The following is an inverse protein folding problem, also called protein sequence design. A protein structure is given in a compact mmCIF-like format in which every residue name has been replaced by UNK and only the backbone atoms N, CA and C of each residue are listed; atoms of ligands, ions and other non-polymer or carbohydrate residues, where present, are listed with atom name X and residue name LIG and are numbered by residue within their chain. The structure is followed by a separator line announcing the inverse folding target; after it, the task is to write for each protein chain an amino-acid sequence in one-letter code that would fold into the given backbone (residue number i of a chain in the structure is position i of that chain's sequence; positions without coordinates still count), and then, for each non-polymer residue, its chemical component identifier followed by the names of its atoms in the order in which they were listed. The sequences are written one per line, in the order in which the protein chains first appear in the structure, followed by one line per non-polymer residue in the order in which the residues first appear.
data_IF_464845239786
#
_entry.id   IF_464845239786
#
_cell.length_a   1.000
_cell.length_b   1.000
_cell.length_c   1.000
_cell.angle_alpha   90.00
_cell.angle_beta   90.00
_cell.angle_gamma   90.00
#
_symmetry.space_group_name_H-M   'P 1'
#
loop_
_entity.id
_entity.type
_entity.pdbx_description
1 polymer ?
#
# COMPACT_ATOMS: atom_id res chain seq x y z
N UNK A 1 4.96 6.11 5.89
CA UNK A 1 6.50 5.95 4.84
C UNK A 1 6.30 6.70 3.90
N UNK A 2 6.89 6.22 2.46
CA UNK A 2 6.69 7.03 1.26
C UNK A 2 5.44 6.26 0.96
N UNK A 3 4.58 6.83 -0.03
CA UNK A 3 4.06 6.39 -1.19
C UNK A 3 4.37 5.23 -1.96
N UNK A 4 5.24 4.82 -2.14
CA UNK A 4 5.58 3.19 -2.92
C UNK A 4 6.07 2.04 -1.66
N UNK A 5 6.30 2.28 -0.43
CA UNK A 5 6.49 1.79 0.18
C UNK A 5 4.93 1.46 0.78
N UNK A 6 3.89 2.13 0.62
CA UNK A 6 2.52 1.75 1.45
C UNK A 6 2.07 0.79 0.11
N UNK A 7 2.39 1.59 -1.06
CA UNK A 7 1.65 0.57 -2.57
C UNK A 7 2.21 -0.97 -2.40
N UNK A 8 3.89 -1.08 -2.33
CA UNK A 8 4.36 -2.58 -2.41
C UNK A 8 3.85 -3.00 -1.10
N UNK A 9 3.41 -2.69 -0.43
CA UNK A 9 2.76 -3.73 1.30
C UNK A 9 1.47 -4.08 0.73
N UNK A 10 0.69 -2.75 -0.03
CA UNK A 10 -0.40 -2.96 -0.18
C UNK A 10 -0.71 -4.21 -1.35
N UNK A 11 0.11 -4.09 -2.24
CA UNK A 11 0.41 -5.53 -3.66
C UNK A 11 0.55 -6.61 -2.88
N UNK A 12 1.58 -7.02 -1.60
CA UNK A 12 2.02 -7.74 -0.94
C UNK A 12 0.89 -8.66 -0.39
N UNK A 13 -0.21 -7.58 0.60
CA UNK A 13 -0.95 -8.28 1.75
C UNK A 13 -2.00 -8.92 0.32
N UNK A 14 -2.68 -8.11 -0.54
CA UNK A 14 -3.37 -8.39 -2.04
C UNK A 14 -3.10 -9.82 -2.23
N UNK A 15 -1.79 -10.06 -2.98
CA UNK A 15 -0.73 -11.31 -3.02
C UNK A 15 -1.47 -12.36 -1.82
N UNK A 16 -1.38 -12.17 -0.53
CA UNK A 16 -1.82 -13.02 0.10
C UNK A 16 -3.03 -13.69 0.16
N UNK A 17 -4.25 -12.90 -0.09
CA UNK A 17 -5.23 -13.04 -0.17
C UNK A 17 -5.84 -13.56 -1.38
N UNK A 18 -5.11 -13.53 -2.41
CA UNK A 18 -4.82 -13.97 -3.90
C UNK A 18 -4.32 -15.80 -3.85
N UNK A 19 -3.86 -15.30 -2.66
CA UNK A 19 -2.70 -17.12 -3.03
C UNK A 19 -4.17 -18.01 -2.32
N UNK A 20 -4.00 -17.18 -0.89
CA UNK A 20 -5.13 -18.47 0.26
C UNK A 20 -6.69 -18.09 -0.14
N UNK A 21 -7.44 -17.44 -0.50
CA UNK A 21 -8.71 -17.25 -0.80
C UNK A 21 -8.87 -17.17 -2.54
N UNK A 22 -7.74 -17.63 -3.34
CA UNK A 22 -8.21 -17.87 -4.37
C UNK A 22 -8.39 -16.56 -5.23
N UNK A 23 -8.27 -15.37 -5.04
CA UNK A 23 -9.30 -13.96 -5.30
C UNK A 23 -8.28 -13.96 -7.04
N UNK A 24 -9.09 -13.00 -7.84
CA UNK A 24 -8.07 -12.19 -8.74
C UNK A 24 -7.42 -11.62 -8.71
N UNK A 25 -6.44 -11.77 -10.30
CA UNK A 25 -5.06 -10.33 -10.20
C UNK A 25 -5.46 -9.20 -9.50
N UNK A 26 -6.56 -8.92 -10.09
CA UNK A 26 -7.60 -7.16 -9.85
C UNK A 26 -7.79 -7.31 -8.16
N UNK A 27 -7.67 -8.02 -8.20
CA UNK A 27 -7.79 -7.43 -6.02
C UNK A 27 -6.73 -7.66 -5.22
N UNK A 28 -5.41 -8.00 -6.12
CA UNK A 28 -4.05 -7.67 -5.85
C UNK A 28 -3.87 -5.85 -6.47
N UNK A 29 -4.09 -5.92 -7.22
CA UNK A 29 -4.04 -4.81 -8.13
C UNK A 29 -4.65 -3.47 -7.14
N UNK A 30 -6.12 -3.66 -7.03
CA UNK A 30 -6.89 -2.95 -6.36
C UNK A 30 -6.57 -3.24 -4.37
N UNK A 31 -5.84 -3.51 -3.59
CA UNK A 31 -5.12 -3.52 -2.26
C UNK A 31 -4.17 -2.43 -2.66
N UNK A 32 -3.05 -2.86 -3.36
CA UNK A 32 -1.79 -1.84 -3.90
C UNK A 32 -2.42 -0.33 -4.59
N UNK A 33 -3.72 0.05 -5.07
CA UNK A 33 -4.22 1.22 -5.41
C UNK A 33 -4.81 1.55 -4.03
N UNK A 34 -5.51 0.87 -3.17
CA UNK A 34 -6.64 1.37 -2.13
C UNK A 34 -5.54 1.78 -0.73
N UNK A 35 -4.20 1.13 -0.94
CA UNK A 35 -3.17 1.38 0.01
C UNK A 35 -2.52 2.74 -0.43
N UNK A 36 -2.53 3.85 -1.45
CA UNK A 36 -2.42 4.54 -1.76
C UNK A 36 -3.36 5.79 -1.48
N UNK A 37 -4.46 5.81 -1.30
CA UNK A 37 -5.84 6.62 -1.16
C UNK A 37 -5.17 7.83 -0.08
N UNK A 38 -4.74 6.86 1.55
CA UNK A 38 -4.83 8.16 2.69
C UNK A 38 -3.43 9.17 2.48
N UNK A 39 -2.95 8.73 1.79
CA UNK A 39 -1.69 9.78 1.21
C UNK A 39 -2.04 10.95 0.78
N UNK A 40 -3.16 10.95 -0.47
CA UNK A 40 -3.90 12.13 -0.34
C UNK A 40 -3.71 13.09 0.53
N UNK A 41 -4.14 13.04 1.73
CA UNK A 41 -4.29 13.89 2.55
C UNK A 41 -3.07 14.83 3.14
N UNK A 42 -1.61 14.55 2.30
CA UNK A 42 -0.32 15.14 2.44
C UNK A 42 -0.42 16.09 1.56
N UNK A 43 -1.44 16.00 0.37
CA UNK A 43 -1.31 16.95 -0.41
C UNK A 43 -2.52 18.32 -0.24
N UNK A 44 -3.69 17.51 0.31
CA UNK A 44 -4.30 18.63 1.01
C UNK A 44 -4.15 19.71 1.54
N UNK A 45 -2.62 19.22 2.83
CA UNK A 45 -1.93 20.02 3.80
C UNK A 45 -1.07 20.83 2.51
N UNK A 46 -0.41 20.56 1.75
CA UNK A 46 0.69 20.97 1.12
C UNK A 46 0.12 22.24 0.46
N UNK A 47 -0.69 21.75 -1.01
CA UNK A 47 -0.79 22.30 -1.99
C UNK A 47 -2.21 23.12 -1.97
N UNK A 48 -3.23 21.83 -1.40
CA UNK A 48 -4.60 22.79 -1.34
C UNK A 48 -4.92 23.82 0.40
N UNK A 49 -3.70 23.98 0.71
CA UNK A 49 -3.36 24.62 2.34
C UNK A 49 -4.80 24.03 2.94
N UNK A 50 -4.84 22.97 3.76
CA UNK A 50 -5.75 22.41 4.21
C UNK A 50 -4.91 22.21 5.53
N UNK A 51 -4.69 23.13 6.35
CA UNK A 51 -3.99 23.29 7.72
C UNK A 51 -3.91 22.09 8.67
N UNK A 52 -2.56 20.95 8.67
CA UNK A 52 -2.50 20.42 9.84
C UNK A 52 -3.24 19.20 9.53
N UNK A 53 -3.68 19.04 8.07
CA UNK A 53 -4.92 17.16 8.25
C UNK A 53 -3.98 16.17 7.59
N UNK A 54 -2.65 16.62 7.43
CA UNK A 54 -2.16 14.83 7.10
C UNK A 54 -2.11 13.92 8.15
N UNK A 55 -2.42 12.76 7.85
CA UNK A 55 -2.43 11.74 8.82
C UNK A 55 -3.71 11.55 9.97
N UNK A 56 -4.75 13.01 9.58
CA UNK A 56 -5.81 12.76 10.27
C UNK A 56 -6.74 12.76 9.48
N UNK A 57 -7.40 13.51 8.61
CA UNK A 57 -8.22 13.72 7.62
C UNK A 57 -8.57 12.19 7.03
N UNK A 58 -7.66 11.33 6.08
CA UNK A 58 -8.23 10.41 5.50
C UNK A 58 -7.36 9.10 5.93
N UNK A 59 -6.19 9.22 6.91
CA UNK A 59 -6.20 8.17 7.57
C UNK A 59 -6.77 8.09 8.85
N UNK A 60 -8.15 7.37 8.52
CA UNK A 60 -8.73 6.86 9.76
C UNK A 60 -9.68 5.85 9.12
N UNK A 61 -10.69 5.01 9.72
CA UNK A 61 -11.04 4.01 9.65
C UNK A 61 -12.28 3.99 9.25
N UNK A 62 -12.86 5.31 9.64
CA UNK A 62 -14.13 5.82 8.90
C UNK A 62 -14.08 6.28 7.00
N UNK A 63 -13.03 6.93 7.12
CA UNK A 63 -12.88 7.47 5.58
C UNK A 63 -13.07 5.93 4.76
N UNK A 64 -11.87 5.04 5.47
CA UNK A 64 -12.31 3.67 5.09
C UNK A 64 -13.16 2.89 4.79
N UNK A 65 -13.97 2.93 5.72
CA UNK A 65 -15.42 2.47 6.04
C UNK A 65 -16.49 2.81 4.77
N UNK A 66 -16.37 4.49 4.73
CA UNK A 66 -17.34 5.35 3.34
C UNK A 66 -16.72 4.36 2.42
N UNK A 67 -15.51 4.85 1.77
CA UNK A 67 -14.93 4.32 0.98
C UNK A 67 -15.60 3.23 0.25
N UNK A 68 -15.41 1.82 1.34
CA UNK A 68 -15.81 0.42 1.02
C UNK A 68 -17.65 1.05 0.69
N UNK A 69 -18.16 1.25 1.49
CA UNK A 69 -20.04 1.09 1.59
C UNK A 69 -19.84 1.79 0.12
N UNK A 70 -19.47 2.70 -0.34
CA UNK A 70 -19.61 4.02 -1.55
C UNK A 70 -19.50 2.58 -1.88
N UNK A 71 -18.27 2.01 -3.06
CA UNK A 71 -17.90 1.39 -3.54
C UNK A 71 -18.85 -0.56 -3.43
N UNK A 72 -19.00 -0.45 -2.57
CA UNK A 72 -20.40 -1.93 -2.54
C UNK A 72 -21.51 -1.37 -2.86
N UNK A 73 -22.26 0.18 -3.24
CA UNK A 73 -23.23 0.81 -2.84
C UNK A 73 -23.65 0.67 -4.80
N UNK A 74 -22.11 1.16 -5.13
CA UNK A 74 -22.30 1.32 -6.52
C UNK A 74 -21.98 0.33 -8.03
N UNK A 75 -21.14 -0.85 -7.05
CA UNK A 75 -20.83 -1.88 -7.96
C UNK A 75 -21.35 -2.79 -7.00
N UNK A 76 -22.29 -3.31 -6.39
CA UNK A 76 -22.66 -4.55 -5.44
C UNK A 76 -21.52 -5.87 -5.32
N UNK A 77 -20.38 -5.22 -5.58
CA UNK A 77 -19.30 -6.05 -5.28
C UNK A 77 -18.66 -6.47 -4.15
N UNK A 78 -18.41 -7.29 -3.08
CA UNK A 78 -18.01 -7.37 -1.61
C UNK A 78 -16.36 -7.72 -2.33
N UNK A 79 -16.05 -8.05 -3.41
CA UNK A 79 -14.46 -8.61 -3.33
C UNK A 79 -13.78 -6.90 -3.98
N UNK A 80 -14.82 -5.70 -4.58
CA UNK A 80 -14.37 -4.45 -4.78
C UNK A 80 -14.42 -3.93 -3.63
N UNK A 81 -15.24 -3.74 -2.67
CA UNK A 81 -15.22 -3.30 -1.29
C UNK A 81 -13.88 -4.21 -0.28
N UNK A 82 -13.80 -5.36 -0.50
CA UNK A 82 -12.97 -5.69 0.50
C UNK A 82 -11.40 -5.59 0.26
N UNK A 83 -11.19 -5.27 -1.11
CA UNK A 83 -9.99 -5.13 -1.61
C UNK A 83 -9.55 -3.68 -1.13
N UNK A 84 -10.63 -2.80 -1.53
CA UNK A 84 -10.35 -1.51 -0.54
C UNK A 84 -10.13 -1.64 0.70
N UNK A 85 -10.79 -2.43 1.63
CA UNK A 85 -10.54 -2.53 3.19
C UNK A 85 -8.92 -3.03 3.19
N UNK A 86 -8.92 -3.91 2.53
CA UNK A 86 -7.70 -4.66 2.70
C UNK A 86 -6.60 -3.87 2.46
N UNK A 87 -6.39 -3.21 1.22
CA UNK A 87 -5.63 -2.02 1.23
C UNK A 87 -5.43 -0.95 2.17
N UNK A 88 -6.57 -0.19 1.73
CA UNK A 88 -6.30 0.75 2.99
C UNK A 88 -5.92 0.33 4.37
N UNK A 89 -6.54 -0.28 5.04
CA UNK A 89 -6.10 -0.99 6.40
C UNK A 89 -4.74 -1.48 6.35
N UNK A 90 -4.08 -1.76 4.96
CA UNK A 90 -2.76 -2.19 5.15
C UNK A 90 -1.75 -0.98 5.56
N UNK A 91 -2.33 0.05 4.51
CA UNK A 91 -1.56 1.46 5.09
C UNK A 91 -1.44 2.10 7.00
N UNK A 92 -2.81 1.53 7.16
CA UNK A 92 -2.92 2.46 8.45
C UNK A 92 -2.12 2.07 9.56
N UNK A 93 -1.80 0.52 9.12
CA UNK A 93 -1.02 -0.75 10.02
C UNK A 93 0.06 -0.50 9.67
N UNK A 94 0.64 -0.20 8.60
CA UNK A 94 2.04 0.41 8.16
C UNK A 94 2.58 1.70 8.84
N UNK A 95 1.90 2.62 8.91
CA UNK A 95 2.20 4.17 9.52
C UNK A 95 1.95 3.76 11.08
N UNK A 96 1.27 2.92 11.21
CA UNK A 96 1.00 3.14 13.09
C UNK A 96 2.90 2.27 13.09
N UNK A 97 3.44 1.88 12.98
CA UNK A 97 5.00 1.61 13.12
C UNK A 97 5.68 2.48 12.95
N UNK A 98 5.38 3.90 12.76
CA UNK A 98 5.91 5.23 12.35
C UNK A 98 5.45 6.01 13.54
N UNK A 99 6.95 6.49 14.16
CA UNK A 99 7.07 8.00 15.08
C UNK A 99 6.07 8.72 15.06
N UNK A 100 5.28 9.10 13.57
CA UNK A 100 4.27 10.03 13.60
C UNK A 100 2.89 9.34 14.05
N UNK A 101 2.80 8.47 13.58
CA UNK A 101 1.46 7.33 13.98
C UNK A 101 0.60 7.62 12.76
N UNK A 102 -0.53 6.96 13.39
CA UNK A 102 -2.02 6.93 12.70
C UNK A 102 -3.17 7.41 13.62
N UNK A 103 -3.99 8.30 13.62
CA UNK A 103 -4.86 8.46 14.15
C UNK A 103 -6.68 7.82 13.76
N UNK A 104 -6.66 6.72 14.52
CA UNK A 104 -7.67 5.56 14.05
C UNK A 104 -8.65 5.77 14.01
N UNK A 105 -9.13 6.61 14.83
CA UNK A 105 -10.53 7.26 14.62
C UNK A 105 -10.64 8.65 15.03
N UNK A 106 -10.04 9.61 14.25
CA UNK A 106 -9.81 10.93 13.95
C UNK A 106 -11.04 11.61 13.88
N UNK A 107 -12.39 12.12 14.13
CA UNK A 107 -11.74 13.14 15.20
C UNK A 107 -12.07 12.71 16.37
N UNK A 108 -12.53 11.50 16.99
CA UNK A 108 -12.48 11.05 18.03
C UNK A 108 -11.28 11.40 19.08
N UNK A 109 -11.24 11.53 20.06
CA UNK A 109 -10.40 11.32 21.23
C UNK A 109 -9.16 12.17 20.38
N UNK A 110 -8.93 12.92 20.07
CA UNK A 110 -8.42 14.03 19.08
C UNK A 110 -7.27 15.04 20.86
N UNK A 111 -8.34 15.48 21.80
CA UNK A 111 -7.75 16.14 22.76
C UNK A 111 -6.92 15.18 23.86
N UNK A 112 -7.27 13.85 24.06
CA UNK A 112 -6.88 13.15 24.67
C UNK A 112 -5.61 12.01 23.88
N UNK A 113 -5.42 11.94 23.00
CA UNK A 113 -4.66 10.80 22.07
C UNK A 113 -4.90 9.80 21.95
N UNK A 114 -6.31 9.14 22.42
CA UNK A 114 -6.31 8.06 23.39
C UNK A 114 -6.34 7.15 22.08
N UNK A 115 -7.23 7.12 20.56
CA UNK A 115 -6.72 6.57 19.20
C UNK A 115 -5.70 6.70 18.56
N UNK A 116 -4.49 7.54 18.79
CA UNK A 116 -2.91 7.93 18.63
C UNK A 116 -2.03 6.45 18.51
N UNK A 117 -2.16 5.99 17.44
CA UNK A 117 -1.42 4.49 17.52
C UNK A 117 -0.05 4.92 16.99
N UNK A 118 1.24 4.86 17.41
CA UNK A 118 2.45 5.22 17.09
C UNK A 118 3.43 4.33 17.78
N UNK A 119 4.67 3.92 16.46
CA UNK A 119 5.85 3.01 16.63
C UNK A 119 7.11 3.47 16.92
N UNK A 120 8.34 3.16 16.86
CA UNK A 120 9.17 3.36 17.45
C UNK A 120 10.16 3.75 15.54
N UNK A 121 9.50 2.97 14.55
CA UNK A 121 10.12 3.81 13.37
C UNK A 121 10.05 5.04 13.08
N UNK A 122 11.68 5.62 12.67
CA UNK A 122 11.78 6.71 12.42
C UNK A 122 12.04 6.68 10.63
N UNK A 123 11.74 7.67 10.00
CA UNK A 123 11.60 7.79 8.66
C UNK A 123 12.11 9.07 8.12
N UNK A 124 13.09 9.56 8.82
CA UNK A 124 13.33 11.39 8.44
C UNK A 124 14.80 11.65 8.58
N UNK A 125 15.82 10.63 8.26
CA UNK A 125 17.46 9.93 8.01
C UNK A 125 17.54 9.26 6.31
N UNK A 126 18.40 10.21 5.77
CA UNK A 126 19.04 9.77 4.72
C UNK A 126 19.01 7.56 5.16
N UNK A 127 19.39 7.35 6.47
CA UNK A 127 19.42 5.74 6.15
C UNK A 127 17.94 5.32 6.11
N UNK A 128 17.21 5.88 6.26
CA UNK A 128 15.67 5.53 6.46
C UNK A 128 15.27 5.50 4.80
N UNK A 129 15.77 6.13 3.54
CA UNK A 129 15.63 5.85 2.40
C UNK A 129 15.96 4.93 1.39
N UNK A 130 16.94 4.31 2.31
CA UNK A 130 17.86 2.90 1.60
C UNK A 130 16.52 1.88 2.22
N UNK A 131 16.48 2.02 3.76
CA UNK A 131 15.37 0.97 4.23
C UNK A 131 14.23 0.95 3.50
N UNK A 132 13.36 2.06 3.56
CA UNK A 132 12.52 2.08 2.43
C UNK A 132 12.49 1.27 1.12
N UNK A 133 13.43 1.27 0.60
CA UNK A 133 14.28 0.81 -1.00
C UNK A 133 14.00 -0.65 -0.46
N UNK A 134 14.80 -0.96 0.38
CA UNK A 134 15.27 -2.58 0.88
C UNK A 134 13.84 -3.15 1.14
N UNK A 135 12.43 -2.63 1.55
CA UNK A 135 11.46 -2.73 1.94
C UNK A 135 10.55 -2.97 1.25
N UNK A 136 10.62 -2.03 0.10
CA UNK A 136 9.70 -1.63 -1.00
C UNK A 136 10.09 -3.31 -2.09
N UNK A 137 11.44 -3.66 -1.95
CA UNK A 137 12.12 -4.80 -2.88
C UNK A 137 11.63 -6.12 -2.24
N UNK A 138 11.92 -6.34 -0.55
CA UNK A 138 11.73 -7.49 0.01
C UNK A 138 9.69 -7.62 -0.05
N UNK A 139 9.31 -6.47 -0.09
CA UNK A 139 7.77 -6.69 -0.07
C UNK A 139 7.33 -7.56 -1.72
N UNK A 140 7.67 -6.75 -2.83
CA UNK A 140 7.60 -6.85 -4.74
C UNK A 140 8.30 -8.38 -4.44
N UNK A 141 9.38 -8.67 -3.88
CA UNK A 141 10.04 -9.88 -4.25
C UNK A 141 8.99 -11.42 -4.08
N UNK A 142 8.45 -10.75 -2.50
CA UNK A 142 7.81 -12.01 -2.11
C UNK A 142 6.34 -12.23 -2.87
N UNK A 143 5.79 -10.61 -3.34
CA UNK A 143 4.75 -10.52 -3.74
C UNK A 143 4.58 -11.60 -5.15
N UNK A 144 6.05 -11.07 -5.96
CA UNK A 144 5.94 -12.26 -7.05
C UNK A 144 6.11 -13.93 -6.98
N UNK A 145 7.02 -14.27 -5.89
CA UNK A 145 7.45 -15.11 -5.53
C UNK A 145 6.63 -16.30 -5.03
N UNK A 146 4.96 -15.78 -4.44
CA UNK A 146 4.04 -16.06 -4.04
C UNK A 146 2.92 -16.12 -5.65
N UNK A 147 3.13 -15.32 -6.53
CA UNK A 147 2.34 -15.69 -7.38
C UNK A 147 2.67 -16.56 -8.50
N UNK A 148 4.00 -16.36 -8.46
CA UNK A 148 4.50 -17.45 -8.98
C UNK A 148 4.59 -19.30 -8.99
N UNK A 149 4.43 -19.44 -7.75
CA UNK A 149 4.58 -20.85 -6.76
C UNK A 149 3.08 -21.09 -7.21
N UNK A 150 2.02 -20.37 -7.14
CA UNK A 150 0.97 -20.67 -7.03
C UNK A 150 0.20 -21.40 -8.89
N UNK A 151 1.30 -20.86 -9.39
CA UNK A 151 1.25 -21.78 -10.63
C UNK A 151 2.22 -22.78 -11.09
N UNK A 152 2.94 -22.48 -10.37
CA UNK A 152 4.62 -23.31 -11.08
C UNK A 152 4.19 -24.21 -9.92
N UNK A 153 4.51 -25.59 -9.79
CA UNK A 153 5.26 -26.37 -8.94
C UNK A 153 6.84 -26.04 -8.43
N UNK A 154 6.94 -26.65 -7.41
CA UNK A 154 8.38 -25.98 -6.22
C UNK A 154 9.70 -26.65 -6.83
N UNK A 155 9.79 -28.02 -7.89
CA UNK A 155 10.52 -28.35 -8.42
C UNK A 155 10.87 -27.62 -9.81
N UNK A 156 9.65 -27.04 -10.41
CA UNK A 156 10.10 -26.60 -11.61
C UNK A 156 10.56 -25.09 -11.38
N UNK A 157 10.08 -24.48 -10.30
CA UNK A 157 10.58 -23.47 -9.55
C UNK A 157 11.91 -23.18 -9.72
N UNK A 158 12.55 -24.21 -8.98
CA UNK A 158 13.83 -24.67 -8.28
C UNK A 158 14.83 -25.21 -9.41
N UNK A 159 14.68 -25.11 -10.37
CA UNK A 159 15.35 -25.93 -11.91
C UNK A 159 16.07 -24.11 -12.11
N UNK A 160 17.21 -24.91 -13.23
CA UNK A 160 18.00 -23.41 -13.39
C UNK A 160 17.18 -22.52 -14.25
N UNK A 161 15.82 -23.06 -15.21
CA UNK A 161 14.76 -22.08 -15.72
C UNK A 161 13.93 -21.33 -14.63
N UNK A 162 13.66 -22.20 -13.85
CA UNK A 162 12.55 -21.69 -13.18
C UNK A 162 13.14 -20.16 -12.53
N UNK A 163 14.75 -20.41 -11.81
CA UNK A 163 15.04 -19.57 -11.30
C UNK A 163 15.54 -18.16 -12.14
N UNK A 164 16.13 -18.33 -13.60
CA UNK A 164 16.11 -17.47 -14.39
C UNK A 164 14.79 -16.64 -14.77
N UNK A 165 13.44 -17.38 -14.59
CA UNK A 165 12.50 -16.99 -15.11
C UNK A 165 12.27 -16.14 -13.68
N UNK A 166 12.02 -16.59 -12.82
CA UNK A 166 11.76 -15.65 -11.51
C UNK A 166 12.99 -14.23 -11.56
N UNK A 167 14.05 -14.22 -11.50
CA UNK A 167 15.27 -13.76 -11.53
C UNK A 167 14.60 -12.41 -12.74
N UNK A 168 14.44 -12.55 -13.83
CA UNK A 168 13.75 -12.01 -15.11
C UNK A 168 12.76 -10.89 -14.51
N UNK A 169 11.32 -11.94 -14.51
CA UNK A 169 10.47 -11.49 -13.53
C UNK A 169 10.52 -10.66 -12.37
N UNK A 170 11.20 -10.47 -11.38
CA UNK A 170 11.66 -9.77 -10.60
C UNK A 170 12.37 -8.55 -11.15
N UNK A 171 13.37 -8.66 -11.74
CA UNK A 171 14.17 -7.44 -12.03
C UNK A 171 13.08 -6.26 -13.38
N UNK A 172 12.29 -6.76 -13.91
CA UNK A 172 11.47 -6.28 -14.98
C UNK A 172 10.39 -6.09 -13.90
N UNK A 173 9.53 -6.38 -13.50
CA UNK A 173 8.14 -6.33 -12.53
C UNK A 173 9.15 -5.09 -11.22
N UNK A 174 10.04 -4.71 -10.73
CA UNK A 174 10.79 -3.92 -10.01
C UNK A 174 10.75 -3.00 -10.64
N UNK A 175 11.52 -3.11 -11.92
CA UNK A 175 11.82 -2.02 -12.69
C UNK A 175 10.70 -1.18 -13.26
N UNK A 176 9.25 -1.27 -13.54
CA UNK A 176 8.51 -1.13 -14.04
C UNK A 176 7.51 -0.58 -12.70
N UNK A 177 7.87 -1.39 -11.28
CA UNK A 177 7.11 -0.76 -10.52
C UNK A 177 7.83 1.04 -10.16
N UNK A 178 8.59 0.89 -9.92
CA UNK A 178 10.01 1.75 -9.61
C UNK A 178 9.53 3.14 -10.90
N UNK A 179 9.50 2.81 -12.13
CA UNK A 179 9.06 3.94 -12.99
C UNK A 179 7.36 3.87 -13.17
N UNK A 180 6.62 3.45 -13.00
CA UNK A 180 5.43 3.52 -12.63
C UNK A 180 5.32 4.77 -11.59
N UNK A 181 5.73 4.69 -10.36
CA UNK A 181 5.95 5.15 -9.09
C UNK A 181 6.16 6.80 -9.45
N UNK A 182 6.81 6.51 -9.86
CA UNK A 182 7.93 8.27 -11.17
C UNK A 182 6.33 8.98 -11.75
N UNK A 183 6.25 8.10 -12.44
CA UNK A 183 5.05 8.60 -14.20
C UNK A 183 4.21 8.92 -12.88
N UNK A 184 3.42 8.38 -11.87
CA UNK A 184 2.20 8.63 -11.20
C UNK A 184 2.82 9.69 -9.87
N UNK A 185 3.80 10.11 -9.33
CA UNK A 185 4.55 11.06 -8.83
C UNK A 185 4.33 12.54 -9.93
N UNK A 186 5.62 12.66 -10.95
CA UNK A 186 4.90 12.96 -12.10
C UNK A 186 4.02 13.97 -12.74
N UNK A 187 3.05 13.04 -12.59
CA UNK A 187 1.36 13.08 -13.33
C UNK A 187 0.76 13.80 -11.93
N UNK A 188 0.61 13.57 -10.64
CA UNK A 188 0.28 14.26 -9.56
C UNK A 188 0.48 15.30 -9.51
N UNK A 189 2.11 15.74 -9.60
CA UNK A 189 2.50 17.19 -9.69
C UNK A 189 2.10 17.96 -10.83
N UNK A 190 1.64 17.13 -12.18
CA UNK A 190 1.35 18.03 -13.85
C UNK A 190 -0.08 18.63 -13.03
N UNK A 191 -0.83 17.39 -13.05
CA UNK A 191 -2.24 17.75 -12.84
C UNK A 191 -2.48 19.18 -11.21
N UNK A 192 -1.43 19.46 -10.88
CA UNK A 192 -1.95 20.09 -9.62
C UNK A 192 -2.73 19.17 -8.70
N UNK A 193 -3.05 18.05 -8.87
CA UNK A 193 -3.13 17.13 -7.56
C UNK A 193 -1.79 16.53 -7.07
#
# INVERSE_FOLDING_TARGET
MKLLTHTAFGLFVGTLFYYFLDLDFCFVLLCGFAAFLPDIDWRMEKSWRFGGVHRKLLHNVWVMCILAVVAYLLFWSLILASGIIVGFMSHLIADSFTVRGVYWLYPIGRKSEKYHVKGSFSMTETKADKVEGYTQAIFFALAGFLFIIKYITLENVLSVEGIITIAIAFAVGFYLFQTFGKTIKRTIRRLGL
#
